data_IF_155885036082
#
_entry.id   IF_155885036082
#
_cell.length_a   1.000
_cell.length_b   1.000
_cell.length_c   1.000
_cell.angle_alpha   90.00
_cell.angle_beta   90.00
_cell.angle_gamma   90.00
#
_symmetry.space_group_name_H-M   'P 1'
#
loop_
_entity.id
_entity.type
_entity.pdbx_description
1 polymer ?
#
# COMPACT_ATOMS: atom_id res chain seq x y z
N UNK A 1 -10.53 -3.24 -10.74
CA UNK A 1 -9.85 -4.27 -10.20
C UNK A 1 -9.79 -3.92 -8.92
N UNK A 2 -10.21 -4.38 -7.81
CA UNK A 2 -10.29 -4.34 -6.76
C UNK A 2 -9.35 -5.09 -5.78
N UNK A 3 -8.66 -3.92 -4.75
CA UNK A 3 -7.18 -4.63 -3.97
C UNK A 3 -7.39 -4.23 -2.38
N UNK A 4 -7.28 -4.47 -1.54
CA UNK A 4 -7.13 -4.41 -0.22
C UNK A 4 -6.14 -4.55 0.89
N UNK A 5 -5.95 -3.77 1.75
CA UNK A 5 -4.60 -3.64 2.61
C UNK A 5 -5.40 -3.28 4.48
N UNK A 6 -5.24 -4.21 4.98
CA UNK A 6 -5.01 -4.29 6.23
C UNK A 6 -3.69 -4.89 7.59
N UNK A 7 -3.63 -3.80 8.67
CA UNK A 7 -2.65 -3.85 9.83
C UNK A 7 -3.85 -3.86 10.79
N UNK A 8 -3.53 -4.65 11.66
CA UNK A 8 -4.16 -5.10 13.36
C UNK A 8 -3.08 -4.95 13.92
N UNK A 9 -2.49 -3.56 14.60
CA UNK A 9 -1.11 -3.97 15.26
C UNK A 9 -1.46 -4.41 16.62
N UNK A 10 -2.58 -4.86 17.48
CA UNK A 10 -3.28 -5.00 18.20
C UNK A 10 -2.53 -6.52 18.42
N UNK A 11 -2.90 -7.14 17.05
CA UNK A 11 -2.98 -8.97 16.86
C UNK A 11 -1.62 -8.90 16.27
N UNK A 12 -1.10 -7.95 16.08
CA UNK A 12 -0.12 -8.35 15.16
C UNK A 12 -0.19 -8.66 13.49
N UNK A 13 -1.04 -8.76 13.29
CA UNK A 13 -2.26 -9.27 11.71
C UNK A 13 -1.78 -7.90 11.26
N UNK A 14 -0.89 -8.48 9.85
CA UNK A 14 -1.68 -7.71 8.69
C UNK A 14 -1.27 -8.44 7.24
N UNK A 15 -2.10 -8.09 6.01
CA UNK A 15 -2.18 -8.30 4.76
C UNK A 15 -2.85 -7.44 3.84
N UNK A 16 -2.12 -7.95 2.59
CA UNK A 16 -2.53 -7.55 1.23
C UNK A 16 -3.04 -8.23 0.17
N UNK A 17 -3.95 -8.13 -0.33
CA UNK A 17 -4.72 -8.40 -1.70
C UNK A 17 -4.41 -7.65 -2.91
N UNK A 18 -4.12 -7.56 -3.99
CA UNK A 18 -3.32 -6.99 -4.81
C UNK A 18 -4.90 -7.70 -6.12
N UNK A 19 -5.30 -6.58 -7.25
CA UNK A 19 -6.11 -6.62 -8.22
C UNK A 19 -5.70 -7.83 -8.97
N UNK A 20 -4.49 -7.88 -9.13
CA UNK A 20 -3.53 -8.93 -10.09
C UNK A 20 -3.48 -10.52 -9.63
N UNK A 21 -4.45 -10.30 -8.14
CA UNK A 21 -4.15 -11.56 -7.76
C UNK A 21 -2.97 -12.08 -6.70
N UNK A 22 -1.98 -11.23 -6.62
CA UNK A 22 -0.74 -11.58 -5.47
C UNK A 22 -0.99 -10.94 -4.06
N UNK A 23 -1.33 -11.97 -3.30
CA UNK A 23 -1.71 -11.93 -2.15
C UNK A 23 -0.60 -12.16 -0.65
N UNK A 24 -0.56 -11.40 0.17
CA UNK A 24 0.20 -11.76 1.45
C UNK A 24 -0.23 -11.30 2.83
N UNK A 25 -0.27 -12.33 3.66
CA UNK A 25 -0.57 -12.41 4.80
C UNK A 25 0.80 -12.50 5.86
N UNK A 26 0.74 -12.13 6.99
CA UNK A 26 1.57 -11.85 8.14
C UNK A 26 1.16 -11.95 9.52
N UNK A 27 1.98 -12.80 10.11
CA UNK A 27 2.13 -12.52 12.01
C UNK A 27 3.25 -12.03 12.07
N UNK A 28 3.08 -11.17 13.02
CA UNK A 28 3.89 -10.33 13.42
C UNK A 28 4.81 -9.91 11.97
N UNK A 29 6.38 -10.42 12.25
CA UNK A 29 7.35 -10.34 11.37
C UNK A 29 7.64 -11.62 10.43
N UNK A 30 6.66 -12.84 10.54
CA UNK A 30 6.42 -14.26 9.77
C UNK A 30 5.12 -13.67 9.14
N UNK A 31 5.76 -14.37 7.56
CA UNK A 31 4.99 -14.79 6.30
C UNK A 31 3.91 -16.36 6.67
N UNK A 32 2.38 -15.56 7.00
CA UNK A 32 2.01 -17.32 7.14
C UNK A 32 1.48 -17.39 5.87
N UNK A 33 0.76 -16.25 4.77
CA UNK A 33 0.71 -17.22 3.31
C UNK A 33 1.31 -16.27 2.24
N UNK A 34 2.02 -16.77 1.36
CA UNK A 34 1.48 -15.27 0.24
C UNK A 34 2.19 -16.47 -1.25
N UNK A 35 1.30 -15.73 -1.86
CA UNK A 35 0.73 -16.19 -3.91
C UNK A 35 0.76 -14.86 -4.52
N UNK A 36 1.37 -15.46 -5.83
CA UNK A 36 1.14 -14.38 -6.53
C UNK A 36 0.05 -14.26 -7.86
N UNK A 37 -0.62 -15.72 -7.42
CA UNK A 37 -2.09 -16.30 -7.99
C UNK A 37 -3.37 -16.39 -7.33
N UNK A 38 -3.16 -15.84 -5.79
CA UNK A 38 -4.22 -15.92 -5.02
C UNK A 38 -6.13 -15.94 -5.25
N UNK A 39 -6.48 -17.13 -5.48
CA UNK A 39 -7.85 -16.68 -5.52
C UNK A 39 -9.03 -16.31 -4.70
N UNK A 40 -9.11 -14.94 -5.21
CA UNK A 40 -9.89 -13.94 -3.88
C UNK A 40 -11.22 -13.94 -4.78
N UNK A 41 -11.96 -13.96 -3.69
CA UNK A 41 -13.76 -13.19 -3.79
C UNK A 41 -13.65 -12.07 -3.28
N UNK A 42 -13.87 -11.23 -4.23
CA UNK A 42 -13.49 -9.65 -4.02
C UNK A 42 -15.35 -9.33 -4.15
N UNK A 43 -16.16 -8.54 -3.05
CA UNK A 43 -17.40 -8.10 -3.43
C UNK A 43 -17.62 -6.63 -3.80
N UNK A 44 -17.87 -6.53 -4.85
CA UNK A 44 -18.27 -4.81 -5.03
C UNK A 44 -19.41 -4.15 -4.32
N UNK A 45 -19.22 -2.64 -4.44
CA UNK A 45 -19.92 -1.67 -3.37
C UNK A 45 -19.05 -0.56 -2.55
N UNK A 46 -20.12 0.03 -2.16
CA UNK A 46 -19.61 0.96 -0.49
C UNK A 46 -18.94 -0.64 0.87
N UNK A 47 -19.72 -1.10 1.10
CA UNK A 47 -19.33 -2.44 1.85
C UNK A 47 -19.04 -3.78 0.87
N UNK A 48 -17.70 -4.18 1.21
CA UNK A 48 -17.29 -5.35 0.45
C UNK A 48 -17.05 -6.37 1.40
N UNK A 49 -16.87 -7.42 0.87
CA UNK A 49 -16.50 -8.88 1.31
C UNK A 49 -15.12 -9.16 0.73
N UNK A 50 -14.17 -9.75 1.44
CA UNK A 50 -13.33 -10.67 0.97
C UNK A 50 -12.66 -11.71 1.28
N UNK A 51 -13.07 -13.05 0.55
CA UNK A 51 -12.47 -14.11 1.11
C UNK A 51 -11.49 -14.80 0.58
N UNK A 52 -10.57 -15.47 1.31
CA UNK A 52 -8.81 -15.88 0.31
C UNK A 52 -8.77 -17.28 1.33
N UNK A 53 -8.39 -18.08 0.99
CA UNK A 53 -7.96 -19.46 0.86
C UNK A 53 -6.31 -19.23 0.18
N UNK A 54 -4.94 -19.59 1.02
CA UNK A 54 -3.90 -19.68 0.83
C UNK A 54 -3.06 -20.61 1.64
N UNK A 55 -2.21 -21.59 1.63
CA UNK A 55 -1.30 -22.46 1.91
C UNK A 55 -1.99 -22.83 3.76
N UNK A 56 -3.49 -23.11 3.74
CA UNK A 56 -4.16 -23.65 4.61
C UNK A 56 -4.18 -22.22 5.98
N UNK A 57 -4.39 -21.26 5.75
CA UNK A 57 -4.84 -19.87 5.69
C UNK A 57 -6.01 -19.70 4.90
N UNK A 58 -7.48 -19.15 5.51
CA UNK A 58 -8.24 -19.14 5.42
C UNK A 58 -8.57 -17.45 5.80
N UNK A 59 -9.22 -16.39 5.10
CA UNK A 59 -9.21 -15.07 5.50
C UNK A 59 -10.55 -14.70 5.18
N UNK A 60 -11.25 -14.39 6.04
CA UNK A 60 -13.06 -13.88 5.53
C UNK A 60 -13.47 -12.12 6.53
N UNK A 61 -13.24 -11.02 5.44
CA UNK A 61 -13.37 -9.63 5.44
C UNK A 61 -14.55 -9.06 4.89
N UNK A 62 -15.72 -8.30 6.19
CA UNK A 62 -15.59 -7.24 5.43
C UNK A 62 -14.97 -5.98 5.17
N UNK A 63 -15.44 -5.00 4.33
CA UNK A 63 -14.70 -3.79 4.60
C UNK A 63 -15.98 -2.73 4.32
N UNK A 64 -15.87 -1.90 5.43
CA UNK A 64 -17.17 -1.07 5.33
C UNK A 64 -16.14 -0.01 5.35
N UNK A 65 -16.58 0.96 3.97
CA UNK A 65 -15.83 2.43 4.01
C UNK A 65 -16.38 3.64 4.68
N UNK A 66 -15.43 4.03 5.12
CA UNK A 66 -15.29 5.42 6.45
C UNK A 66 -15.08 6.75 6.32
N UNK A 67 -14.35 6.70 4.84
CA UNK A 67 -14.17 7.72 3.89
C UNK A 67 -14.51 8.15 3.04
N UNK A 68 -13.94 9.26 2.04
CA UNK A 68 -14.49 9.37 0.73
C UNK A 68 -13.01 8.73 -0.02
N UNK A 69 -13.19 8.49 -1.15
CA UNK A 69 -12.18 8.12 -2.18
C UNK A 69 -11.06 8.73 -2.29
N UNK A 70 -10.05 8.89 -2.62
CA UNK A 70 -8.91 9.38 -3.30
C UNK A 70 -8.28 8.81 -4.14
N UNK A 71 -8.49 9.69 -5.12
CA UNK A 71 -8.00 10.05 -6.64
C UNK A 71 -6.22 9.62 -6.18
N UNK A 72 -6.08 8.95 -7.07
CA UNK A 72 -4.27 8.99 -6.92
C UNK A 72 -4.03 8.91 -8.58
N UNK A 73 -3.15 9.21 -9.16
CA UNK A 73 -2.49 8.95 -9.83
C UNK A 73 -1.02 9.74 -11.31
N UNK A 74 -0.82 9.84 -12.11
CA UNK A 74 0.55 10.00 -12.87
C UNK A 74 0.49 9.23 -14.41
N UNK A 75 0.72 9.69 -15.45
CA UNK A 75 0.81 9.73 -16.20
C UNK A 75 1.23 7.98 -16.70
N UNK A 76 2.50 7.87 -16.44
CA UNK A 76 3.08 6.83 -16.12
C UNK A 76 2.94 5.66 -15.39
N UNK A 77 2.60 6.01 -14.14
CA UNK A 77 2.47 5.39 -12.53
C UNK A 77 1.01 4.33 -12.96
N UNK A 78 0.21 5.13 -13.46
CA UNK A 78 -1.38 4.12 -13.47
C UNK A 78 -2.16 5.54 -12.37
N UNK A 79 -3.21 4.91 -12.62
CA UNK A 79 -4.63 5.94 -11.62
C UNK A 79 -5.10 4.20 -10.44
N UNK A 80 -5.18 4.81 -9.40
CA UNK A 80 -6.39 4.42 -8.37
C UNK A 80 -7.03 5.17 -7.23
N UNK A 81 -8.16 4.48 -7.33
CA UNK A 81 -8.58 5.23 -5.77
C UNK A 81 -8.75 4.47 -4.83
N UNK A 82 -8.35 5.28 -3.52
CA UNK A 82 -8.27 4.48 -2.35
C UNK A 82 -9.14 5.12 -1.33
N UNK A 83 -9.84 3.97 -0.08
CA UNK A 83 -10.27 4.51 0.72
C UNK A 83 -10.00 4.21 2.02
N UNK A 84 -9.99 4.68 3.13
CA UNK A 84 -9.62 3.97 4.35
C UNK A 84 -11.43 3.42 4.32
N UNK A 85 -11.46 2.36 5.06
CA UNK A 85 -11.86 0.81 5.53
C UNK A 85 -12.16 0.58 7.12
N UNK A 86 -13.13 0.63 7.23
CA UNK A 86 -13.15 -0.66 9.11
C UNK A 86 -13.71 -1.66 8.80
N UNK A 87 -12.28 -2.44 9.00
CA UNK A 87 -11.90 -4.12 8.25
C UNK A 87 -12.26 -5.29 9.62
N UNK A 88 -13.35 -5.66 9.59
CA UNK A 88 -14.12 -6.78 10.36
C UNK A 88 -13.92 -8.41 9.97
N UNK A 89 -13.54 -9.00 10.60
CA UNK A 89 -13.44 -10.58 9.79
C UNK A 89 -12.63 -11.71 10.67
N UNK A 90 -12.20 -12.64 10.14
CA UNK A 90 -11.57 -13.54 10.92
C UNK A 90 -10.28 -14.07 9.98
N UNK A 91 -9.56 -14.38 10.34
CA UNK A 91 -7.99 -15.40 9.87
C UNK A 91 -8.27 -17.04 10.41
N UNK A 92 -8.63 -18.10 9.60
CA UNK A 92 -8.29 -19.13 10.65
C UNK A 92 -7.41 -20.27 9.72
N UNK A 93 -6.65 -20.90 10.75
CA UNK A 93 -5.14 -21.54 10.35
C UNK A 93 -5.56 -22.92 11.17
N UNK A 94 -5.64 -23.89 10.49
CA UNK A 94 -6.22 -25.03 10.99
C UNK A 94 -7.38 -24.59 12.03
N UNK A 95 -7.07 -25.55 13.27
CA UNK A 95 -8.42 -25.30 14.19
C UNK A 95 -8.03 -23.78 15.30
N UNK A 96 -7.37 -23.10 14.80
CA UNK A 96 -7.15 -22.31 15.42
C UNK A 96 -8.19 -20.57 14.42
N UNK A 97 -8.18 -19.95 15.31
CA UNK A 97 -9.68 -18.59 14.64
C UNK A 97 -8.82 -17.03 15.19
N UNK A 98 -8.07 -16.45 14.71
CA UNK A 98 -7.42 -15.14 14.83
C UNK A 98 -8.82 -13.81 14.05
N UNK A 99 -9.14 -13.39 15.52
CA UNK A 99 -10.01 -12.52 14.64
C UNK A 99 -9.57 -10.76 14.26
N UNK A 100 -10.22 -10.57 13.09
CA UNK A 100 -9.28 -9.17 13.09
C UNK A 100 -10.80 -8.03 13.26
N UNK A 101 -10.20 -6.82 13.17
CA UNK A 101 -11.02 -5.58 13.85
C UNK A 101 -10.10 -4.28 13.71
N UNK A 102 -9.73 -3.39 12.45
CA UNK A 102 -8.51 -2.95 12.19
C UNK A 102 -9.38 -1.83 11.50
N UNK A 103 -8.48 -0.55 11.29
CA UNK A 103 -8.19 -0.01 9.87
C UNK A 103 -7.45 -0.33 8.92
N UNK A 104 -8.19 -0.26 7.37
CA UNK A 104 -7.58 -0.81 6.26
C UNK A 104 -7.91 0.26 5.13
N UNK A 105 -7.30 -0.06 3.94
CA UNK A 105 -7.41 0.93 2.72
C UNK A 105 -8.04 -0.28 1.44
N UNK A 106 -8.78 -0.22 0.61
CA UNK A 106 -9.75 -0.27 -0.03
C UNK A 106 -8.81 0.05 -1.57
N UNK A 107 -8.53 0.03 -2.41
CA UNK A 107 -8.15 0.51 -3.40
C UNK A 107 -8.73 -0.06 -4.85
N UNK A 108 -9.32 0.53 -5.88
CA UNK A 108 -10.15 0.75 -7.22
C UNK A 108 -8.88 0.97 -8.15
N UNK A 109 -8.10 -0.01 -8.65
CA UNK A 109 -7.14 0.14 -9.62
C UNK A 109 -8.25 0.63 -10.75
N UNK A 110 -7.66 2.36 -11.44
CA UNK A 110 -8.83 2.91 -12.27
C UNK A 110 -7.51 2.50 -13.88
N UNK A 111 -6.31 2.24 -13.61
CA UNK A 111 -5.27 1.79 -15.00
C UNK A 111 -4.19 1.80 -13.97
N UNK A 112 -3.40 0.52 -14.76
CA UNK A 112 -2.22 0.12 -13.98
C UNK A 112 -0.85 0.84 -15.49
N UNK A 113 -0.21 1.02 -14.65
CA UNK A 113 1.68 1.36 -15.51
C UNK A 113 1.54 0.06 -16.43
N UNK A 114 1.84 0.77 -17.59
CA UNK A 114 2.65 0.16 -18.69
C UNK A 114 4.02 -0.65 -18.52
N UNK A 115 4.39 -2.30 -18.84
CA UNK A 115 5.26 -2.47 -18.41
C UNK A 115 6.32 -2.30 -18.92
N UNK A 116 5.68 -2.28 -20.25
CA UNK A 116 6.93 -1.41 -21.48
C UNK A 116 7.49 -0.36 -21.38
N UNK A 117 7.04 0.62 -20.29
CA UNK A 117 7.33 1.80 -19.93
C UNK A 117 7.98 1.78 -18.72
N UNK A 118 7.98 1.35 -17.77
CA UNK A 118 8.40 1.50 -16.63
C UNK A 118 9.25 0.57 -16.01
N UNK A 119 10.58 0.67 -15.79
CA UNK A 119 11.44 -0.32 -14.93
C UNK A 119 11.28 -0.81 -13.52
N UNK A 120 10.15 0.10 -13.19
CA UNK A 120 9.78 0.04 -11.43
C UNK A 120 8.73 0.86 -11.27
N UNK A 121 7.52 0.87 -9.95
CA UNK A 121 6.53 0.77 -9.69
C UNK A 121 6.48 1.14 -8.19
N UNK A 122 6.71 2.09 -7.47
CA UNK A 122 6.57 2.17 -6.12
C UNK A 122 5.05 2.45 -5.91
N UNK A 123 4.38 1.72 -4.71
CA UNK A 123 3.25 2.36 -3.97
C UNK A 123 2.97 2.32 -2.61
N UNK A 124 3.05 3.22 -2.12
CA UNK A 124 2.67 3.87 -0.56
C UNK A 124 1.13 3.98 -0.01
N UNK A 125 0.82 3.26 0.79
CA UNK A 125 -0.26 3.48 1.60
C UNK A 125 -0.45 3.20 2.74
N UNK A 126 -1.17 4.17 3.81
CA UNK A 126 -0.78 4.39 5.00
C UNK A 126 -2.53 5.25 5.84
N UNK A 127 -3.03 4.01 6.63
CA UNK A 127 -3.84 4.76 7.43
C UNK A 127 -3.11 5.40 8.80
N UNK A 128 -3.24 6.25 9.10
CA UNK A 128 -2.77 7.17 10.59
C UNK A 128 -4.10 6.58 11.72
N UNK A 129 -3.74 6.75 12.89
CA UNK A 129 -4.49 6.24 13.85
C UNK A 129 -5.96 7.23 13.80
N UNK A 130 -5.68 8.16 13.64
CA UNK A 130 -7.03 9.41 13.45
C UNK A 130 -7.85 9.24 12.25
N UNK A 131 -7.45 8.07 11.18
CA UNK A 131 -7.94 7.80 10.11
C UNK A 131 -8.08 8.55 9.06
N UNK A 132 -7.07 9.29 9.06
CA UNK A 132 -5.96 9.94 7.97
C UNK A 132 -5.64 9.06 7.62
N UNK A 133 -5.10 9.56 5.99
CA UNK A 133 -4.88 8.40 4.51
C UNK A 133 -3.53 9.55 4.13
N UNK A 134 -2.41 8.88 4.13
CA UNK A 134 -1.39 9.23 2.63
C UNK A 134 -1.47 7.86 1.65
N UNK A 135 -1.25 8.91 0.19
CA UNK A 135 -0.93 7.29 -0.53
C UNK A 135 -0.03 8.35 -1.58
N UNK A 136 0.59 7.70 -1.91
CA UNK A 136 1.98 7.56 -2.76
C UNK A 136 1.78 6.74 -3.66
N UNK A 137 2.22 7.22 -5.68
CA UNK A 137 2.72 6.59 -6.75
C UNK A 137 4.08 6.90 -7.27
N UNK A 138 4.88 6.23 -7.68
CA UNK A 138 5.91 6.51 -8.46
C UNK A 138 5.99 5.75 -9.45
N UNK A 139 6.67 5.73 -10.43
CA UNK A 139 7.13 5.15 -11.53
C UNK A 139 8.23 5.61 -12.43
N UNK A 140 9.15 4.20 -12.36
CA UNK A 140 10.41 5.12 -12.82
C UNK A 140 10.53 4.91 -14.39
N UNK A 141 10.91 4.98 -15.44
CA UNK A 141 10.60 5.09 -16.84
C UNK A 141 11.93 4.24 -16.82
N UNK A 142 12.17 3.07 -18.38
CA UNK A 142 13.09 2.63 -18.64
C UNK A 142 14.28 3.32 -19.50
N UNK A 143 15.37 3.08 -19.00
CA UNK A 143 16.67 3.93 -19.25
C UNK A 143 16.84 5.10 -18.41
N UNK A 144 16.04 5.50 -17.38
CA UNK A 144 16.10 6.70 -16.63
C UNK A 144 17.51 5.99 -15.74
N UNK A 145 18.00 7.47 -15.11
CA UNK A 145 19.89 7.40 -14.35
C UNK A 145 19.74 7.75 -13.27
N UNK A 146 18.95 8.55 -13.26
CA UNK A 146 18.28 9.85 -12.01
C UNK A 146 17.07 9.23 -11.65
N UNK A 147 16.82 9.50 -9.78
CA UNK A 147 15.82 9.77 -9.25
C UNK A 147 15.03 10.65 -9.54
N UNK A 148 15.77 11.61 -10.30
CA UNK A 148 14.45 12.81 -11.11
C UNK A 148 13.72 12.39 -11.78
N UNK A 149 14.34 11.64 -12.34
CA UNK A 149 12.99 10.99 -14.07
C UNK A 149 11.96 10.08 -13.39
N UNK A 150 11.89 10.01 -11.98
CA UNK A 150 10.64 9.55 -11.14
C UNK A 150 9.62 10.12 -11.73
N UNK A 151 8.55 9.37 -11.99
CA UNK A 151 7.39 10.67 -11.69
C UNK A 151 6.90 10.09 -10.22
N UNK A 152 6.11 10.95 -9.62
CA UNK A 152 5.95 10.98 -8.18
C UNK A 152 4.52 11.64 -8.30
N UNK A 153 3.80 11.04 -7.40
CA UNK A 153 2.39 11.40 -6.91
C UNK A 153 1.82 11.51 -5.69
N UNK A 154 1.68 11.92 -4.71
CA UNK A 154 0.65 11.99 -3.65
C UNK A 154 -0.52 12.56 -3.41
N UNK A 155 -1.45 12.34 -2.39
CA UNK A 155 -2.34 12.39 -1.54
C UNK A 155 -2.25 12.45 -0.52
N UNK A 156 -3.28 13.41 -0.09
CA UNK A 156 -3.14 13.36 1.56
C UNK A 156 -4.78 13.44 1.99
N UNK A 157 -5.60 13.00 2.84
CA UNK A 157 -6.71 13.07 3.03
C UNK A 157 -6.79 12.76 4.95
N UNK A 158 -7.42 14.23 4.93
CA UNK A 158 -7.85 14.40 6.55
C UNK A 158 -8.64 13.31 7.35
N UNK A 159 -9.04 12.90 8.19
CA UNK A 159 -9.93 11.85 9.26
C UNK A 159 -11.11 12.72 8.81
N UNK A 160 -11.71 13.78 8.62
CA UNK A 160 -12.72 14.07 8.19
C UNK A 160 -13.25 14.30 6.14
N UNK A 161 -11.79 13.42 5.88
CA UNK A 161 -11.93 13.02 4.06
C UNK A 161 -11.39 14.62 3.62
N UNK A 162 -10.91 15.42 3.65
CA UNK A 162 -10.77 16.79 3.54
C UNK A 162 -9.36 16.02 2.47
N UNK A 163 -9.61 16.60 1.38
CA UNK A 163 -8.45 15.98 0.79
C UNK A 163 -7.65 17.36 0.37
N UNK A 164 -6.20 16.65 0.43
CA UNK A 164 -5.12 17.54 0.02
C UNK A 164 -3.93 17.45 -0.76
N UNK A 165 -3.94 17.98 -1.77
CA UNK A 165 -3.32 17.62 -2.91
C UNK A 165 -1.33 17.85 -2.42
N UNK A 166 -0.63 17.28 -3.34
CA UNK A 166 0.84 17.36 -2.76
C UNK A 166 1.62 17.46 -4.47
N UNK A 167 2.00 18.77 -4.71
CA UNK A 167 2.37 19.47 -5.49
C UNK A 167 4.02 18.56 -5.79
N UNK A 168 4.86 18.56 -5.05
CA UNK A 168 6.46 17.54 -4.89
C UNK A 168 6.29 16.94 -3.94
N UNK A 169 6.28 15.59 -3.67
CA UNK A 169 6.56 14.63 -3.34
C UNK A 169 7.61 13.90 -3.66
N UNK A 170 8.65 13.69 -2.64
CA UNK A 170 10.00 13.32 -2.81
C UNK A 170 10.31 12.55 -1.52
N UNK A 171 10.15 11.05 -2.25
CA UNK A 171 10.05 10.19 -1.94
C UNK A 171 11.50 9.37 -1.45
N UNK A 172 12.62 8.97 -0.35
CA UNK A 172 13.69 8.36 0.01
C UNK A 172 13.28 6.91 0.14
N UNK A 173 14.24 5.87 -0.54
CA UNK A 173 13.93 4.58 0.69
C UNK A 173 15.62 3.92 0.36
N UNK A 174 15.43 3.13 1.96
CA UNK A 174 16.50 2.92 2.09
C UNK A 174 16.40 1.08 2.36
N UNK A 175 17.44 0.14 1.76
CA UNK A 175 17.33 -1.11 1.52
C UNK A 175 18.41 -1.51 2.16
N UNK A 176 17.63 -2.80 2.65
CA UNK A 176 18.93 -4.03 3.30
C UNK A 176 19.70 -4.76 2.23
N UNK A 177 20.51 -5.56 2.62
CA UNK A 177 21.31 -6.49 1.85
C UNK A 177 20.80 -7.07 0.52
N UNK A 178 19.52 -7.59 0.55
CA UNK A 178 18.73 -8.15 -0.35
C UNK A 178 17.97 -7.11 -1.48
N UNK A 179 18.16 -6.09 -0.93
CA UNK A 179 17.32 -5.27 -2.06
C UNK A 179 16.26 -4.48 -1.70
N UNK A 180 15.56 -4.83 -0.71
CA UNK A 180 14.17 -4.85 -0.11
C UNK A 180 14.27 -3.66 0.84
N UNK A 181 13.29 -3.08 0.37
CA UNK A 181 12.83 -1.38 1.43
C UNK A 181 13.10 -1.85 2.71
N UNK A 182 13.59 -0.98 3.80
CA UNK A 182 13.77 -1.12 5.07
C UNK A 182 13.38 0.11 6.08
N UNK A 183 13.67 1.16 4.96
CA UNK A 183 12.98 2.45 5.75
C UNK A 183 12.62 3.02 4.81
N UNK A 184 11.56 4.65 4.86
CA UNK A 184 11.27 5.11 4.24
C UNK A 184 11.40 6.93 4.61
N UNK A 185 11.51 7.68 3.69
CA UNK A 185 10.72 9.31 4.12
C UNK A 185 10.41 9.87 3.01
N UNK A 186 9.06 10.87 3.72
CA UNK A 186 8.61 11.52 2.73
C UNK A 186 8.61 13.17 2.97
N UNK A 187 9.23 13.89 2.07
CA UNK A 187 8.86 15.16 2.02
C UNK A 187 7.33 15.54 1.07
N UNK A 188 6.34 15.99 1.39
CA UNK A 188 5.35 16.08 0.73
C UNK A 188 5.19 17.80 1.15
N UNK A 189 4.78 18.35 -0.12
CA UNK A 189 4.66 20.10 -0.30
C UNK A 189 3.16 20.28 -0.42
N UNK A 190 2.41 20.46 0.43
CA UNK A 190 0.88 21.06 0.00
C UNK A 190 1.08 21.94 -1.21
N UNK A 191 -0.15 21.34 -2.16
CA UNK A 191 -0.78 22.74 -3.14
C UNK A 191 -1.11 23.44 -2.18
N UNK A 192 -1.15 25.12 -2.05
CA UNK A 192 -1.35 26.29 -1.08
C UNK A 192 -1.63 27.52 -2.30
N UNK A 193 -2.29 27.81 -2.16
CA UNK A 193 -2.63 29.35 -2.68
C UNK A 193 -2.44 30.49 -2.34
N UNK A 194 -2.05 30.85 -0.76
CA UNK A 194 -1.76 31.91 0.02
C UNK A 194 -0.37 31.78 1.05
N UNK A 195 -0.16 30.99 1.33
CA UNK A 195 0.63 31.23 1.98
C UNK A 195 2.32 29.80 2.27
N UNK A 196 3.59 29.92 1.85
CA UNK A 196 4.23 29.13 1.79
C UNK A 196 4.21 28.33 3.30
N UNK A 197 4.15 27.17 3.45
CA UNK A 197 4.16 26.21 5.04
C UNK A 197 5.61 24.79 4.34
N UNK A 198 5.76 24.72 5.64
CA UNK A 198 7.00 24.16 5.27
C UNK A 198 6.84 22.25 4.66
N UNK A 199 7.42 21.41 4.16
CA UNK A 199 6.62 20.48 4.21
C UNK A 199 6.43 19.72 5.11
N UNK A 200 5.45 18.68 5.10
CA UNK A 200 5.33 17.40 5.43
C UNK A 200 6.20 16.27 5.41
N UNK A 201 6.10 16.16 6.70
CA UNK A 201 7.44 14.94 6.72
C UNK A 201 6.68 13.60 7.58
N UNK A 202 6.98 12.81 6.80
CA UNK A 202 6.76 11.15 7.03
C UNK A 202 8.18 10.51 6.92
N UNK A 203 8.05 9.63 8.01
CA UNK A 203 9.16 8.52 7.96
C UNK A 203 8.12 6.92 8.29
N UNK A 204 8.48 6.38 8.00
CA UNK A 204 8.21 4.96 7.79
C UNK A 204 9.64 3.81 7.98
N UNK A 205 9.26 2.92 9.12
CA UNK A 205 10.24 1.65 9.13
C UNK A 205 9.86 -0.01 9.18
N UNK A 206 10.46 -0.35 8.03
CA UNK A 206 9.57 -1.49 8.15
C UNK A 206 9.37 -2.96 9.41
N UNK A 207 7.81 -2.97 9.40
CA UNK A 207 7.50 -4.16 10.52
C UNK A 207 7.80 -5.52 9.83
N UNK A 208 7.22 -6.23 8.62
CA UNK A 208 7.37 -7.61 8.13
C UNK A 208 7.16 -6.97 6.15
N UNK A 209 7.73 -7.94 5.94
CA UNK A 209 7.88 -7.80 4.55
C UNK A 209 8.85 -8.94 3.76
N UNK A 210 7.90 -9.05 2.85
CA UNK A 210 8.47 -10.57 1.75
C UNK A 210 8.66 -10.00 -0.02
N UNK A 211 9.43 -11.29 -0.35
CA UNK A 211 9.20 -10.65 -2.31
C UNK A 211 8.38 -12.05 -2.84
N UNK A 212 8.10 -11.65 -3.70
CA UNK A 212 6.88 -12.56 -4.36
C UNK A 212 7.38 -12.41 -6.36
N UNK A 213 6.98 -13.45 -6.74
CA UNK A 213 7.59 -13.14 -8.33
C UNK A 213 6.16 -13.40 -8.24
N UNK A 214 6.56 -12.02 -9.43
CA UNK A 214 4.83 -12.13 -10.31
C UNK A 214 5.32 -11.76 -11.73
N UNK A 215 5.00 -12.79 -12.87
CA UNK A 215 5.78 -13.40 -14.14
C UNK A 215 6.90 -12.74 -13.82
N UNK A 216 7.31 -11.79 -15.08
CA UNK A 216 9.21 -12.27 -14.98
C UNK A 216 9.25 -10.72 -13.93
N UNK A 217 8.45 -9.83 -13.18
CA UNK A 217 8.59 -9.12 -12.27
C UNK A 217 8.61 -9.83 -11.10
N UNK A 218 9.50 -8.88 -10.14
CA UNK A 218 9.87 -9.01 -8.63
C UNK A 218 8.80 -8.15 -7.82
N UNK A 219 8.07 -8.68 -7.10
CA UNK A 219 7.25 -7.91 -5.76
C UNK A 219 7.41 -8.03 -4.70
N UNK A 220 8.02 -6.77 -4.22
CA UNK A 220 8.46 -6.55 -2.63
C UNK A 220 7.25 -6.08 -1.94
N UNK A 221 6.87 -6.81 -0.75
CA UNK A 221 5.59 -6.25 -0.02
C UNK A 221 6.22 -6.19 1.06
N UNK A 222 6.11 -5.02 1.96
CA UNK A 222 6.29 -4.48 3.39
C UNK A 222 5.30 -3.67 3.87
N UNK A 223 4.72 -3.98 5.21
CA UNK A 223 4.40 -3.03 6.17
C UNK A 223 5.71 -2.59 7.09
N UNK A 224 4.83 -0.81 6.91
CA UNK A 224 5.78 -0.33 7.64
C UNK A 224 4.77 0.49 9.16
N UNK A 225 5.41 1.36 9.99
CA UNK A 225 4.75 1.62 10.85
C UNK A 225 5.88 2.87 10.66
N UNK A 226 4.70 3.75 10.17
CA UNK A 226 4.82 5.20 10.21
C UNK A 226 4.08 6.30 11.03
N UNK A 227 5.25 8.03 10.70
CA UNK A 227 4.95 8.47 11.67
C UNK A 227 4.90 10.21 10.77
N UNK A 228 4.09 10.54 10.75
CA UNK A 228 3.73 11.61 10.33
C UNK A 228 3.29 13.04 10.91
N UNK A 229 4.05 13.98 11.57
CA UNK A 229 3.89 15.14 12.20
C UNK A 229 3.66 14.61 13.86
N UNK A 230 4.47 13.71 14.14
CA UNK A 230 3.75 13.06 15.67
C UNK A 230 2.66 12.19 15.50
N UNK A 231 2.14 11.78 14.16
CA UNK A 231 1.03 11.39 14.45
C UNK A 231 1.20 9.78 13.87
N UNK A 232 1.25 8.81 14.85
CA UNK A 232 1.38 7.18 14.31
C UNK A 232 -0.01 6.32 13.09
N UNK A 233 1.37 5.57 12.20
CA UNK A 233 -0.07 4.85 11.13
C UNK A 233 0.59 3.76 10.89
N UNK A 234 0.29 2.73 10.18
CA UNK A 234 0.19 1.91 9.69
C UNK A 234 -0.13 1.33 8.21
N UNK A 235 0.94 0.74 7.30
CA UNK A 235 0.64 0.93 6.40
C UNK A 235 1.57 0.06 4.88
N UNK A 236 1.44 -0.37 4.02
CA UNK A 236 1.97 -0.80 3.02
C UNK A 236 2.79 0.19 2.11
N UNK A 237 3.88 -0.24 1.58
CA UNK A 237 4.94 0.18 0.89
C UNK A 237 5.08 -1.12 -0.28
N UNK A 238 5.02 -0.97 -1.27
CA UNK A 238 5.32 -1.95 -2.30
C UNK A 238 6.06 -1.50 -3.38
N UNK A 239 7.18 -2.18 -3.86
CA UNK A 239 7.53 -2.22 -5.08
C UNK A 239 8.16 -3.46 -6.43
N UNK A 240 7.27 -3.01 -7.41
CA UNK A 240 7.52 -3.98 -8.55
C UNK A 240 8.08 -3.36 -9.31
N UNK A 241 9.32 -4.07 -9.24
CA UNK A 241 10.43 -4.14 -10.42
C UNK A 241 10.30 -5.15 -11.22
N UNK A 242 11.03 -4.62 -12.52
CA UNK A 242 11.48 -5.58 -13.38
C UNK A 242 12.66 -6.13 -13.02
N UNK A 243 12.94 -7.76 -14.01
CA UNK A 243 13.88 -8.76 -13.74
C UNK A 243 14.91 -7.39 -13.43
N UNK A 244 16.34 -8.24 -12.74
CA UNK A 244 17.18 -7.69 -12.84
C UNK A 244 18.18 -8.14 -14.23
N UNK A 245 18.29 -7.12 -14.92
CA UNK A 245 18.53 -7.29 -16.82
C UNK A 245 20.06 -7.29 -16.30
N UNK A 246 20.73 -9.13 -16.92
CA UNK A 246 22.00 -9.32 -17.13
C UNK A 246 22.98 -8.53 -17.58
#
# INVERSE_FOLDING_TARGET
MIGFDFADPERGLSGTLRPSGAAVLFDHDVVLAASADAAAQLGDGADASASLEMDGVAVQLELSRIGQPVSLGGERAGAEELAVCQVLGELRRGDETQQVACLGIRSDAVSEADPDQVSLTRSIAVVFSDGGLLALRAARPHGATDHGDEEVTAALADPAGELMQVREPLLSTHYDEAGRQVRATLELWPEQETEPRPPLRAAGSIVCGTSLPVGERRLDVAFFRWSMDGRPGLGRYEILSAPAGD
#
